data_IF_588540474709
#
_entry.id   IF_588540474709
#
_cell.length_a   1.000
_cell.length_b   1.000
_cell.length_c   1.000
_cell.angle_alpha   90.00
_cell.angle_beta   90.00
_cell.angle_gamma   90.00
#
_symmetry.space_group_name_H-M   'P 1'
#
loop_
_entity.id
_entity.type
_entity.pdbx_description
1 polymer ?
#
# COMPACT_ATOMS: atom_id res chain seq x y z
N UNK A 1 25.93 35.67 -32.24
CA UNK A 1 26.96 34.92 -31.17
C UNK A 1 25.95 34.25 -30.00
N UNK A 2 25.55 33.35 -30.31
CA UNK A 2 25.93 31.73 -29.48
C UNK A 2 24.57 31.94 -28.18
N UNK A 3 24.25 30.49 -27.59
CA UNK A 3 22.95 29.98 -27.39
C UNK A 3 23.09 29.70 -25.93
N UNK A 4 21.49 29.95 -25.54
CA UNK A 4 21.57 29.40 -24.03
C UNK A 4 20.10 28.76 -23.60
N UNK A 5 19.56 27.44 -24.60
CA UNK A 5 18.58 27.19 -24.16
C UNK A 5 18.18 26.49 -22.28
N UNK A 6 17.15 26.78 -21.37
CA UNK A 6 16.66 25.32 -20.84
C UNK A 6 15.42 25.99 -20.38
N UNK A 7 14.55 25.38 -20.32
CA UNK A 7 13.75 24.69 -19.13
C UNK A 7 13.58 23.39 -18.45
N UNK A 8 14.80 23.11 -17.40
CA UNK A 8 14.38 21.84 -16.63
C UNK A 8 13.45 22.16 -15.83
N UNK A 9 13.08 21.39 -15.45
CA UNK A 9 12.48 19.86 -15.25
C UNK A 9 10.84 19.71 -15.44
N UNK A 10 10.33 19.19 -15.93
CA UNK A 10 9.02 18.51 -15.82
C UNK A 10 9.53 17.36 -15.06
N UNK A 11 8.78 17.42 -13.44
CA UNK A 11 8.85 16.31 -12.72
C UNK A 11 7.62 15.76 -12.72
N UNK A 12 7.37 14.12 -14.09
CA UNK A 12 6.09 13.13 -14.70
C UNK A 12 6.94 12.37 -13.36
N UNK A 13 6.35 12.56 -12.22
CA UNK A 13 5.70 11.54 -11.62
C UNK A 13 5.58 10.01 -11.92
N UNK A 14 5.88 9.22 -12.12
CA UNK A 14 5.94 8.22 -12.43
C UNK A 14 4.57 7.64 -11.95
N UNK A 15 3.24 7.77 -12.43
CA UNK A 15 2.32 6.54 -12.51
C UNK A 15 2.58 5.35 -12.34
N UNK A 16 1.92 4.49 -11.15
CA UNK A 16 2.08 2.97 -10.78
C UNK A 16 1.31 2.59 -11.77
N UNK A 17 2.34 1.40 -12.16
CA UNK A 17 1.97 -0.02 -13.22
C UNK A 17 0.51 0.17 -13.10
N UNK A 18 -0.38 -0.14 -13.99
CA UNK A 18 -1.98 -0.70 -13.81
C UNK A 18 -1.86 -2.18 -13.65
N UNK A 19 -2.38 -2.84 -13.14
CA UNK A 19 -2.79 -4.68 -13.23
C UNK A 19 -4.04 -4.52 -14.15
N UNK A 20 -3.37 -5.41 -15.16
CA UNK A 20 -3.82 -5.95 -16.04
C UNK A 20 -5.41 -6.78 -15.69
N UNK A 21 -6.09 -6.33 -16.73
CA UNK A 21 -7.58 -7.73 -16.50
C UNK A 21 -7.95 -7.78 -15.47
N UNK A 22 -9.40 -8.03 -15.50
CA UNK A 22 -11.14 -8.55 -14.78
C UNK A 22 -10.72 -10.07 -14.48
N UNK A 23 -9.58 -10.90 -15.01
CA UNK A 23 -10.20 -12.54 -14.34
C UNK A 23 -10.40 -12.82 -13.00
N UNK A 24 -11.45 -13.11 -13.48
CA UNK A 24 -12.41 -13.55 -11.98
C UNK A 24 -11.91 -14.80 -11.50
N UNK A 25 -10.45 -14.82 -10.98
CA UNK A 25 -9.83 -15.99 -10.26
C UNK A 25 -9.23 -14.71 -8.79
N UNK A 26 -9.60 -15.49 -7.86
CA UNK A 26 -9.20 -15.34 -5.79
C UNK A 26 -8.25 -14.47 -6.31
N UNK A 27 -8.04 -13.46 -5.82
CA UNK A 27 -6.49 -11.74 -6.03
C UNK A 27 -5.87 -12.64 -5.82
N UNK A 28 -5.23 -13.30 -6.08
CA UNK A 28 -3.39 -13.29 -5.42
C UNK A 28 -3.05 -12.56 -5.12
N UNK A 29 -3.09 -10.99 -5.16
CA UNK A 29 -2.43 -10.03 -4.94
C UNK A 29 -3.55 -9.22 -3.73
N UNK A 30 -2.60 -8.40 -3.37
CA UNK A 30 -3.40 -7.53 -2.05
C UNK A 30 -3.01 -6.01 -2.85
N UNK A 31 -4.12 -5.24 -3.24
CA UNK A 31 -4.49 -4.30 -3.98
C UNK A 31 -5.01 -3.12 -2.34
N UNK A 32 -4.10 -1.98 -2.12
CA UNK A 32 -4.34 -1.52 -1.40
C UNK A 32 -4.35 0.29 -2.26
N UNK A 33 -5.32 1.01 -1.09
CA UNK A 33 -4.92 2.43 -1.11
C UNK A 33 -4.26 3.25 -0.44
N UNK A 34 -3.57 4.17 -0.76
CA UNK A 34 -2.98 5.23 0.60
C UNK A 34 -2.59 6.94 -0.29
N UNK A 35 -3.96 7.45 0.50
CA UNK A 35 -4.10 8.79 -0.21
C UNK A 35 -3.79 9.43 -1.57
N UNK A 36 -5.34 8.23 -1.48
CA UNK A 36 -5.17 8.52 -3.33
C UNK A 36 -4.37 7.40 -4.41
N UNK A 37 -3.45 7.06 -3.88
CA UNK A 37 -2.39 5.99 -4.67
C UNK A 37 -3.15 5.04 -4.33
N UNK A 38 -3.11 4.41 -5.39
CA UNK A 38 -3.29 2.77 -4.84
C UNK A 38 -1.88 1.81 -5.49
N UNK A 39 -1.65 0.70 -4.67
CA UNK A 39 -0.69 -0.29 -4.91
C UNK A 39 -0.82 -1.48 -4.63
N UNK A 40 -0.12 -2.43 -5.55
CA UNK A 40 -0.43 -4.07 -5.73
C UNK A 40 0.44 -4.00 -4.73
N UNK A 41 0.37 -5.24 -3.87
CA UNK A 41 1.35 -6.20 -2.91
C UNK A 41 1.19 -7.41 -3.34
N UNK A 42 2.64 -8.13 -3.32
CA UNK A 42 2.16 -9.45 -3.15
C UNK A 42 2.42 -10.14 -1.92
N UNK A 43 1.27 -11.47 -1.74
CA UNK A 43 1.37 -11.74 -0.36
C UNK A 43 2.91 -12.32 -0.29
N UNK A 44 2.95 -11.49 1.44
CA UNK A 44 4.56 -12.68 1.92
C UNK A 44 3.88 -12.88 2.67
N UNK A 45 4.10 -14.82 3.35
CA UNK A 45 3.10 -15.03 4.44
C UNK A 45 3.99 -14.61 5.80
N UNK A 46 3.54 -14.62 6.48
CA UNK A 46 4.16 -14.11 8.40
C UNK A 46 4.87 -13.08 8.03
N UNK A 47 4.88 -11.64 6.87
CA UNK A 47 5.39 -10.59 7.31
C UNK A 47 4.19 -9.94 7.04
N UNK A 48 4.33 -8.48 7.57
CA UNK A 48 3.10 -7.55 7.43
C UNK A 48 2.85 -6.75 6.39
N UNK A 49 2.22 -6.45 6.36
CA UNK A 49 1.82 -6.29 4.61
C UNK A 49 2.78 -4.30 4.38
N UNK A 50 2.43 -3.93 5.27
CA UNK A 50 3.26 -2.70 5.20
C UNK A 50 5.06 -3.32 5.22
N UNK A 51 5.60 -4.43 5.75
CA UNK A 51 6.68 -4.98 5.37
C UNK A 51 7.03 -5.71 3.96
N UNK A 52 6.06 -6.22 3.30
CA UNK A 52 6.04 -6.90 1.85
C UNK A 52 5.69 -5.63 0.98
N UNK A 53 5.12 -4.77 1.48
CA UNK A 53 5.47 -3.54 0.36
C UNK A 53 6.15 -2.67 0.73
N UNK A 54 7.28 -2.31 1.46
CA UNK A 54 8.44 -1.92 1.47
C UNK A 54 9.65 -3.20 0.44
N UNK A 55 9.66 -4.39 1.24
CA UNK A 55 10.42 -5.42 0.63
C UNK A 55 10.10 -5.35 -1.00
N UNK A 56 8.91 -5.01 -1.73
CA UNK A 56 8.74 -5.21 -3.21
C UNK A 56 9.24 -3.35 -3.51
N UNK A 57 9.39 -2.65 -3.06
CA UNK A 57 9.61 -1.34 -3.78
C UNK A 57 8.01 -0.48 -3.29
N UNK A 58 7.35 -0.98 -2.95
CA UNK A 58 6.19 0.05 -2.84
C UNK A 58 6.35 1.03 -1.37
N UNK A 59 6.58 2.31 -1.52
CA UNK A 59 6.98 2.98 -0.67
C UNK A 59 5.62 3.74 0.16
N UNK A 60 4.85 2.56 1.32
CA UNK A 60 3.83 3.70 2.12
C UNK A 60 4.15 4.42 3.19
N UNK A 61 3.20 5.34 3.11
CA UNK A 61 3.75 6.21 4.31
C UNK A 61 3.08 5.36 5.53
N UNK A 62 4.50 5.26 6.38
CA UNK A 62 4.59 5.12 7.93
C UNK A 62 5.58 6.09 9.01
N UNK A 63 5.67 5.65 10.22
CA UNK A 63 6.30 6.52 11.00
C UNK A 63 6.86 5.15 12.20
N UNK A 64 6.00 4.88 12.79
CA UNK A 64 6.17 4.17 13.94
C UNK A 64 6.20 2.61 13.69
N UNK A 65 5.67 2.25 13.47
CA UNK A 65 5.68 0.14 12.82
C UNK A 65 5.32 -0.38 13.99
N UNK A 66 4.52 0.42 14.91
CA UNK A 66 3.60 -0.25 16.28
C UNK A 66 2.30 0.19 16.05
N UNK A 67 1.66 0.79 15.33
CA UNK A 67 0.16 0.54 15.32
C UNK A 67 -0.13 2.04 16.07
N UNK A 68 0.85 3.24 16.79
CA UNK A 68 0.43 3.72 17.29
C UNK A 68 -0.54 5.16 16.81
N UNK A 69 0.56 5.55 15.86
CA UNK A 69 0.75 6.49 14.76
C UNK A 69 -0.80 6.41 13.78
N UNK A 70 -1.14 5.57 13.53
CA UNK A 70 -1.98 5.75 11.93
C UNK A 70 -1.71 6.53 10.75
N UNK A 71 -0.52 6.77 10.44
CA UNK A 71 0.10 7.12 9.40
C UNK A 71 0.29 5.87 8.50
N UNK A 72 0.29 4.36 8.24
CA UNK A 72 0.77 2.95 7.85
C UNK A 72 -1.19 2.85 7.19
N UNK A 73 -2.14 3.89 7.39
CA UNK A 73 -3.71 3.57 7.29
C UNK A 73 -3.78 3.29 5.78
N UNK A 74 -4.24 1.83 5.66
CA UNK A 74 -4.32 2.24 4.31
C UNK A 74 -6.00 1.41 3.98
N UNK A 75 -6.33 1.55 2.58
CA UNK A 75 -7.76 0.91 2.51
C UNK A 75 -7.40 -0.23 1.64
N UNK A 76 -7.62 -1.50 2.13
CA UNK A 76 -8.43 -2.63 1.09
C UNK A 76 -8.76 -2.61 0.07
N UNK A 77 -8.42 -2.63 -0.92
CA UNK A 77 -9.96 -2.79 -2.23
C UNK A 77 -9.53 -4.31 -2.44
N UNK A 78 -8.49 -4.96 -2.59
CA UNK A 78 -8.88 -6.24 -2.94
C UNK A 78 -7.78 -7.37 -2.37
N UNK A 79 -8.00 -8.22 -1.99
CA UNK A 79 -7.02 -9.53 -1.14
C UNK A 79 -6.95 -9.21 -0.10
N UNK A 80 -7.95 -8.77 0.82
CA UNK A 80 -8.16 -8.74 2.45
C UNK A 80 -8.75 -10.32 2.80
N UNK A 81 -8.94 -11.18 1.86
CA UNK A 81 -8.66 -12.36 2.69
C UNK A 81 -7.93 -13.48 3.02
N UNK A 82 -6.44 -12.35 2.44
CA UNK A 82 -5.36 -12.84 2.93
C UNK A 82 -4.48 -12.29 3.68
N UNK A 83 -5.42 -11.27 4.38
CA UNK A 83 -4.98 -10.63 5.88
C UNK A 83 -5.43 -11.05 7.24
N UNK A 84 -4.54 -11.21 8.28
CA UNK A 84 -4.83 -12.02 9.13
C UNK A 84 -6.18 -11.05 9.84
N UNK A 85 -7.03 -11.31 10.67
CA UNK A 85 -7.85 -10.90 11.23
C UNK A 85 -7.27 -9.30 11.82
N UNK A 86 -7.85 -7.98 12.14
CA UNK A 86 -7.96 -6.90 12.87
C UNK A 86 -7.61 -7.07 13.92
N UNK A 87 -6.02 -6.40 14.50
CA UNK A 87 -5.78 -6.75 15.74
C UNK A 87 -6.28 -5.71 16.53
N UNK A 88 -6.10 -6.00 17.59
CA UNK A 88 -6.71 -4.53 18.91
C UNK A 88 -6.06 -3.03 18.45
N UNK A 89 -4.87 -2.79 18.39
CA UNK A 89 -4.29 -1.58 17.65
C UNK A 89 -4.87 -1.23 16.40
N UNK A 90 -5.52 -1.68 15.53
CA UNK A 90 -6.11 -1.43 14.09
C UNK A 90 -7.64 -1.14 14.43
N UNK A 91 -7.99 -1.45 15.50
CA UNK A 91 -9.44 -1.15 15.90
C UNK A 91 -9.21 -0.16 16.85
N UNK A 92 -8.43 0.34 17.31
CA UNK A 92 -8.66 1.36 18.27
C UNK A 92 -8.54 2.54 17.11
N UNK A 93 -8.03 2.50 16.52
CA UNK A 93 -7.70 3.44 15.21
C UNK A 93 -9.17 4.06 14.06
N UNK A 94 -9.08 2.68 13.69
CA UNK A 94 -10.49 2.58 12.67
C UNK A 94 -11.53 1.14 12.80
N UNK A 95 -12.82 1.51 12.75
CA UNK A 95 -13.93 0.79 12.67
C UNK A 95 -14.27 0.36 11.34
N UNK A 96 -13.86 1.31 10.12
CA UNK A 96 -14.12 0.78 8.86
C UNK A 96 -13.42 -0.65 8.65
N UNK A 97 -14.07 -1.54 7.89
CA UNK A 97 -13.75 -3.02 7.71
C UNK A 97 -12.59 -2.64 6.38
N UNK A 98 -12.61 -1.74 5.69
CA UNK A 98 -11.88 -1.70 4.83
C UNK A 98 -10.86 -1.34 4.91
N UNK A 99 -10.33 -0.71 5.94
CA UNK A 99 -9.26 0.47 6.63
C UNK A 99 -8.51 -0.11 7.07
N UNK A 100 -7.02 -0.68 7.13
CA UNK A 100 -6.35 -1.51 7.77
C UNK A 100 -4.93 -0.55 8.21
N UNK A 101 -4.14 -1.12 9.20
CA UNK A 101 -2.96 -0.37 9.33
C UNK A 101 -2.06 -1.44 8.37
N UNK A 102 -1.49 -0.89 7.90
CA UNK A 102 -0.64 -1.78 6.48
C UNK A 102 0.54 -2.25 7.82
N UNK A 103 1.12 -1.46 8.39
CA UNK A 103 2.28 -1.66 9.16
C UNK A 103 1.42 -3.44 10.96
N UNK A 104 0.17 -3.28 10.78
CA UNK A 104 -0.29 -4.11 11.67
C UNK A 104 -1.12 -5.50 11.04
N UNK A 105 -1.08 -5.09 9.70
CA UNK A 105 -1.77 -6.39 9.11
C UNK A 105 -1.06 -7.45 8.92
N UNK A 106 -1.36 -8.41 9.00
CA UNK A 106 -0.35 -9.78 8.76
C UNK A 106 -0.60 -10.33 7.83
N UNK A 107 -0.16 -10.72 6.97
CA UNK A 107 -0.25 -11.46 5.68
C UNK A 107 -0.36 -13.08 5.85
N UNK A 108 -1.23 -14.16 5.54
CA UNK A 108 -1.58 -15.23 5.98
C UNK A 108 -1.26 -16.26 4.59
#
# INVERSE_FOLDING_TARGET
MKPAVRPSERSISAAPPKPDGPSAVRPSVIQIEQKGKTFTVQPAPGVSLLDAALGQGVLLDHKCKKGTCGRCMVTVLAGAHLLAPKTRREREKTDQPAKRLACQAQIQ
#
